data_IF_124817186067
#
_entry.id   IF_124817186067
#
_cell.length_a   1.000
_cell.length_b   1.000
_cell.length_c   1.000
_cell.angle_alpha   90.00
_cell.angle_beta   90.00
_cell.angle_gamma   90.00
#
_symmetry.space_group_name_H-M   'P 1'
#
loop_
_entity.id
_entity.type
_entity.pdbx_description
1 polymer ?
#
# COMPACT_ATOMS: atom_id res chain seq x y z
N UNK A 1 -2.83 0.23 13.57
CA UNK A 1 -3.70 0.84 13.48
C UNK A 1 -3.54 0.92 11.88
N UNK A 2 -5.14 1.52 11.53
CA UNK A 2 -5.20 1.87 9.90
C UNK A 2 -3.98 3.18 9.36
N UNK A 3 -3.93 3.17 8.08
CA UNK A 3 -2.71 4.04 7.63
C UNK A 3 -3.10 5.65 7.71
N UNK A 4 -4.52 6.01 7.47
CA UNK A 4 -4.54 7.16 7.48
C UNK A 4 -4.76 7.68 9.07
N UNK A 5 -4.83 6.88 10.26
CA UNK A 5 -4.90 7.20 11.50
C UNK A 5 -3.40 7.28 11.72
N UNK A 6 -2.45 6.69 11.61
CA UNK A 6 -0.83 6.80 11.03
C UNK A 6 -0.62 8.38 10.78
N UNK A 7 -1.04 8.31 9.92
CA UNK A 7 -0.88 9.69 9.08
C UNK A 7 -1.05 10.69 10.08
N UNK A 8 -2.56 11.23 10.43
CA UNK A 8 -2.99 11.63 11.23
C UNK A 8 -1.93 12.08 12.31
N UNK A 9 -1.97 11.14 13.62
CA UNK A 9 -1.03 11.26 14.64
C UNK A 9 0.35 11.92 14.37
N UNK A 10 1.07 11.05 12.91
CA UNK A 10 2.24 12.01 12.72
C UNK A 10 2.53 13.71 12.51
N UNK A 11 0.89 13.57 11.74
CA UNK A 11 0.54 15.13 10.81
C UNK A 11 0.50 16.53 12.36
N UNK A 12 -0.28 15.63 13.40
CA UNK A 12 -0.57 16.27 14.30
C UNK A 12 0.69 16.04 15.57
N UNK A 13 1.82 15.54 15.41
CA UNK A 13 2.50 15.71 16.45
C UNK A 13 4.01 15.97 15.75
N UNK A 14 3.77 17.16 14.58
CA UNK A 14 4.94 17.14 13.68
C UNK A 14 6.11 18.15 14.32
N UNK A 15 5.50 18.54 15.44
CA UNK A 15 6.63 19.11 16.46
C UNK A 15 7.18 17.90 17.15
N UNK A 16 7.13 16.83 17.45
CA UNK A 16 7.88 15.91 17.75
C UNK A 16 9.08 15.30 16.67
N UNK A 17 8.54 14.99 15.66
CA UNK A 17 8.96 14.59 14.15
C UNK A 17 10.85 15.97 14.05
N UNK A 18 10.90 16.97 14.61
CA UNK A 18 11.99 18.04 14.85
C UNK A 18 12.99 17.34 14.67
N UNK A 19 13.37 16.23 15.60
CA UNK A 19 14.68 15.62 15.67
C UNK A 19 14.70 14.53 14.62
N UNK A 20 14.22 14.82 13.74
CA UNK A 20 14.36 13.39 12.32
C UNK A 20 14.20 12.01 12.65
N UNK A 21 13.45 11.37 13.78
CA UNK A 21 13.35 10.15 14.18
C UNK A 21 13.27 9.02 12.90
N UNK A 22 14.04 7.53 13.22
CA UNK A 22 13.28 6.89 12.55
C UNK A 22 12.11 6.52 12.69
N UNK A 23 10.94 6.23 11.37
CA UNK A 23 9.90 6.17 11.29
C UNK A 23 9.39 4.72 10.69
N UNK A 24 9.38 3.85 12.37
CA UNK A 24 9.02 2.34 11.90
C UNK A 24 7.36 1.84 11.83
N UNK A 25 6.38 2.28 11.08
CA UNK A 25 5.14 2.00 11.08
C UNK A 25 4.63 0.97 10.42
N UNK A 26 3.57 0.75 10.87
CA UNK A 26 2.60 -0.85 10.89
C UNK A 26 1.02 -0.24 10.50
N UNK A 27 1.03 -0.24 9.44
CA UNK A 27 -0.33 -0.02 8.85
C UNK A 27 -0.93 -1.23 9.15
N UNK A 28 -2.59 -1.34 9.49
CA UNK A 28 -3.12 -2.77 9.20
C UNK A 28 -3.97 -2.93 7.96
N UNK A 29 -4.09 -1.47 7.59
CA UNK A 29 -5.16 -1.26 6.02
C UNK A 29 -4.53 0.06 5.80
N UNK A 30 -4.83 0.65 4.47
CA UNK A 30 -4.34 2.17 4.15
C UNK A 30 -3.08 2.24 3.93
N UNK A 31 -2.22 1.56 3.42
CA UNK A 31 -0.53 1.48 3.34
C UNK A 31 -0.19 2.74 2.72
N UNK A 32 -1.10 2.88 1.28
CA UNK A 32 -0.27 3.35 0.46
C UNK A 32 -0.44 4.81 1.31
N UNK A 33 -1.65 5.34 1.67
CA UNK A 33 -1.46 6.33 2.74
C UNK A 33 -0.35 7.21 3.57
N UNK A 34 0.31 5.89 4.24
CA UNK A 34 1.44 6.09 5.13
C UNK A 34 2.57 6.16 3.72
N UNK A 35 3.14 5.89 3.06
CA UNK A 35 3.67 5.75 1.83
C UNK A 35 3.55 7.10 1.47
N UNK A 36 2.65 7.83 0.69
CA UNK A 36 2.36 9.13 0.47
C UNK A 36 2.76 10.15 1.71
N UNK A 37 2.34 9.79 2.88
CA UNK A 37 2.85 11.11 3.93
C UNK A 37 4.17 11.32 3.78
N UNK A 38 5.32 9.76 3.77
CA UNK A 38 6.80 9.79 4.20
C UNK A 38 7.25 10.89 2.72
N UNK A 39 6.68 9.87 1.76
CA UNK A 39 7.00 11.09 0.73
C UNK A 39 6.48 12.06 0.67
N UNK A 40 5.50 12.77 0.93
CA UNK A 40 5.47 14.19 1.22
C UNK A 40 6.64 14.95 2.39
N UNK A 41 6.42 14.41 3.24
CA UNK A 41 7.19 15.09 4.53
C UNK A 41 8.72 14.98 4.41
N UNK A 42 9.49 14.19 2.98
CA UNK A 42 10.84 14.40 3.36
C UNK A 42 11.68 12.93 3.88
N UNK A 43 10.73 11.97 3.97
CA UNK A 43 11.18 10.49 4.55
C UNK A 43 11.15 9.76 3.12
N UNK A 44 12.53 8.96 3.05
CA UNK A 44 12.78 8.01 2.39
C UNK A 44 12.18 7.05 2.86
N UNK A 45 11.49 6.06 2.15
CA UNK A 45 11.23 4.22 2.53
C UNK A 45 12.87 3.58 2.13
N UNK A 46 13.31 3.44 2.87
CA UNK A 46 14.59 2.78 3.27
C UNK A 46 14.75 1.06 3.30
N UNK A 47 13.39 0.72 3.69
CA UNK A 47 13.28 -1.11 4.03
C UNK A 47 11.80 -1.00 4.35
N UNK A 48 10.70 -2.17 3.48
CA UNK A 48 9.97 -2.96 4.13
C UNK A 48 9.91 -4.34 3.80
N UNK A 49 8.79 -4.65 5.06
CA UNK A 49 8.81 -6.38 5.23
C UNK A 49 7.43 -5.90 5.86
N UNK A 50 7.17 -7.74 4.67
CA UNK A 50 5.87 -8.19 4.88
C UNK A 50 5.86 -9.60 5.36
N UNK A 51 4.93 -9.76 6.38
CA UNK A 51 4.52 -11.19 6.96
C UNK A 51 2.95 -11.77 7.23
N UNK A 52 3.04 -12.58 7.35
CA UNK A 52 1.88 -13.63 8.09
C UNK A 52 1.87 -14.00 9.40
N UNK A 53 0.64 -13.70 10.00
CA UNK A 53 0.51 -14.39 11.53
C UNK A 53 -0.79 -14.34 11.91
N UNK A 54 -1.24 -15.09 12.09
CA UNK A 54 -2.47 -15.90 12.80
C UNK A 54 -3.79 -15.65 10.92
N UNK A 55 -3.29 -15.83 10.37
CA UNK A 55 -4.09 -15.76 9.03
C UNK A 55 -4.24 -14.21 8.54
N UNK A 56 -3.51 -12.93 9.18
CA UNK A 56 -3.26 -11.79 9.15
C UNK A 56 -2.26 -11.33 8.30
N UNK A 57 -2.41 -10.59 7.52
CA UNK A 57 -0.85 -9.79 7.03
C UNK A 57 -0.28 -8.70 7.14
N UNK A 58 0.52 -8.59 7.68
CA UNK A 58 1.03 -7.21 8.02
C UNK A 58 2.38 -6.53 7.76
N UNK A 59 2.38 -5.54 7.03
CA UNK A 59 3.08 -4.62 6.37
C UNK A 59 4.17 -3.33 7.19
N UNK A 60 5.56 -3.68 7.44
CA UNK A 60 6.27 -2.97 8.16
C UNK A 60 6.81 -2.32 6.88
N UNK A 61 7.13 -0.45 7.40
CA UNK A 61 7.55 0.69 6.21
C UNK A 61 8.42 1.23 7.33
N UNK A 62 9.96 1.25 6.90
CA UNK A 62 10.82 1.98 7.36
C UNK A 62 11.04 3.38 6.65
N UNK A 63 10.57 4.34 7.58
CA UNK A 63 11.53 5.73 6.81
C UNK A 63 12.04 6.61 7.18
N UNK A 64 13.17 6.69 6.62
CA UNK A 64 14.12 7.91 7.61
C UNK A 64 14.29 9.65 6.76
N UNK A 65 14.39 10.46 7.74
CA UNK A 65 14.34 11.55 6.91
C UNK A 65 15.76 12.07 6.12
N UNK A 66 15.30 12.31 4.84
CA UNK A 66 16.56 12.78 3.75
C UNK A 66 16.29 14.43 3.65
N UNK A 67 14.68 15.14 4.43
CA UNK A 67 14.99 16.46 3.91
C UNK A 67 14.08 16.92 2.55
N UNK A 68 14.30 15.96 1.56
CA UNK A 68 13.69 15.68 0.14
C UNK A 68 12.74 14.79 0.04
N UNK A 69 11.81 14.81 -1.08
CA UNK A 69 10.94 13.77 -1.30
C UNK A 69 11.76 12.75 -2.34
N UNK A 70 11.52 11.65 -1.65
CA UNK A 70 11.26 10.26 -3.06
C UNK A 70 10.58 10.21 -3.93
N UNK A 71 11.40 10.40 -5.07
CA UNK A 71 10.24 10.32 -6.33
C UNK A 71 9.97 8.66 -6.26
N UNK A 72 8.48 8.51 -6.08
CA UNK A 72 7.82 7.34 -5.80
C UNK A 72 7.29 6.84 -7.23
N UNK A 73 6.68 5.86 -7.91
CA UNK A 73 5.78 5.76 -8.79
C UNK A 73 4.74 5.29 -8.36
N UNK A 74 3.34 5.42 -8.99
CA UNK A 74 1.93 4.53 -8.51
C UNK A 74 1.93 3.82 -8.19
N UNK A 75 2.70 2.79 -8.46
CA UNK A 75 3.02 0.66 -8.75
C UNK A 75 3.72 1.13 -6.67
N UNK A 76 5.05 1.79 -6.82
CA UNK A 76 5.55 1.80 -5.39
C UNK A 76 5.03 2.30 -4.41
N UNK A 77 3.72 3.26 -4.40
CA UNK A 77 2.98 4.19 -3.58
C UNK A 77 1.86 3.08 -3.18
N UNK A 78 1.72 2.18 -3.86
CA UNK A 78 0.38 1.53 -3.79
C UNK A 78 1.00 0.17 -2.96
N UNK A 79 2.25 -0.70 -3.62
CA UNK A 79 2.52 -2.19 -3.27
C UNK A 79 3.69 -2.07 -2.52
N UNK A 80 4.60 -0.87 -2.30
CA UNK A 80 5.70 -1.09 -1.53
C UNK A 80 7.24 -1.01 -2.74
N UNK A 81 7.91 0.07 -2.78
CA UNK A 81 9.31 -0.10 -3.20
C UNK A 81 9.91 -1.48 -2.88
N UNK A 82 10.22 -1.71 -1.84
CA UNK A 82 10.91 -2.89 -1.39
C UNK A 82 10.57 -4.57 -1.46
N UNK A 83 8.95 -4.20 -0.92
CA UNK A 83 8.08 -5.17 -1.52
C UNK A 83 7.57 -5.77 -2.66
N UNK A 84 7.56 -4.72 -3.81
CA UNK A 84 7.65 -5.26 -5.40
C UNK A 84 8.83 -5.89 -5.44
N UNK A 85 10.55 -5.04 -5.20
CA UNK A 85 12.15 -6.14 -5.50
C UNK A 85 11.44 -7.14 -5.22
N UNK A 86 11.14 -7.43 -3.83
CA UNK A 86 11.49 -8.41 -2.54
C UNK A 86 10.71 -10.08 -3.24
N UNK A 87 9.25 -9.75 -3.97
CA UNK A 87 8.32 -10.89 -4.16
C UNK A 87 8.24 -11.93 -3.55
N UNK A 88 8.12 -11.67 -1.77
CA UNK A 88 7.75 -12.63 -1.03
C UNK A 88 6.58 -13.60 -1.33
N UNK A 89 6.68 -14.66 -0.70
CA UNK A 89 5.77 -15.73 -1.08
C UNK A 89 4.17 -14.56 -0.23
N UNK A 90 4.34 -14.05 1.15
CA UNK A 90 3.71 -13.07 1.48
C UNK A 90 3.18 -12.23 0.86
N UNK A 91 3.78 -11.46 0.30
CA UNK A 91 3.31 -10.42 -0.62
C UNK A 91 2.83 -11.36 -1.94
N UNK A 92 3.14 -12.02 -2.67
CA UNK A 92 2.16 -12.54 -4.30
C UNK A 92 0.87 -13.03 -3.07
N UNK A 93 0.86 -13.73 -2.56
CA UNK A 93 -0.21 -14.77 -1.50
C UNK A 93 -1.42 -13.44 -1.35
N UNK A 94 -0.68 -12.03 -0.61
CA UNK A 94 -1.54 -11.07 -0.13
C UNK A 94 -2.25 -10.58 -1.55
N UNK A 95 -1.60 -9.80 -2.52
CA UNK A 95 -2.20 -9.48 -3.80
C UNK A 95 -3.23 -10.18 -4.60
N UNK A 96 -2.94 -11.73 -4.47
CA UNK A 96 -3.85 -12.77 -5.04
C UNK A 96 -5.04 -12.83 -4.66
N UNK A 97 -4.94 -12.95 -2.84
CA UNK A 97 -6.17 -12.87 -2.63
C UNK A 97 -7.06 -11.28 -3.05
N UNK A 98 -6.05 -10.26 -2.84
CA UNK A 98 -6.54 -8.62 -3.75
C UNK A 98 -7.47 -9.20 -4.54
N UNK A 99 -6.81 -9.60 -5.76
CA UNK A 99 -7.49 -10.03 -7.24
C UNK A 99 -8.54 -11.09 -6.69
N UNK A 100 -8.51 -12.50 -5.87
CA UNK A 100 -9.66 -13.16 -5.98
C UNK A 100 -10.56 -12.10 -5.32
N UNK A 101 -10.81 -11.38 -4.77
CA UNK A 101 -12.04 -10.28 -3.83
C UNK A 101 -12.33 -9.48 -4.63
N UNK A 102 -11.43 -8.87 -5.71
CA UNK A 102 -11.84 -7.87 -6.96
C UNK A 102 -12.87 -8.63 -7.60
N UNK A 103 -12.43 -9.81 -8.11
CA UNK A 103 -12.56 -10.54 -9.40
C UNK A 103 -14.50 -11.35 -8.75
N UNK A 104 -14.24 -11.22 -7.15
CA UNK A 104 -15.67 -11.62 -6.90
C UNK A 104 -17.06 -10.23 -6.82
N UNK A 105 -16.46 -9.25 -6.55
CA UNK A 105 -16.70 -7.95 -6.60
C UNK A 105 -17.38 -7.89 -8.56
N UNK A 106 -16.56 -8.27 -9.03
CA UNK A 106 -17.03 -8.14 -10.73
C UNK A 106 -18.05 -8.58 -11.00
N UNK A 107 -17.81 -10.07 -10.67
CA UNK A 107 -18.76 -11.15 -10.75
C UNK A 107 -20.26 -10.73 -10.56
N UNK A 108 -20.35 -10.09 -9.25
CA UNK A 108 -21.43 -9.11 -8.98
C UNK A 108 -22.09 -8.29 -9.21
N UNK A 109 -20.97 -7.76 -9.81
CA UNK A 109 -21.35 -6.06 -10.92
C UNK A 109 -21.90 -6.44 -12.04
N UNK A 110 -21.67 -7.75 -12.84
CA UNK A 110 -22.40 -8.41 -13.91
C UNK A 110 -23.79 -9.06 -13.67
N UNK A 111 -24.01 -9.35 -12.47
CA UNK A 111 -25.40 -9.98 -11.84
C UNK A 111 -26.59 -8.77 -12.05
N UNK A 112 -25.82 -7.11 -11.73
CA UNK A 112 -26.72 -5.86 -11.66
C UNK A 112 -27.68 -6.13 -12.86
N UNK A 113 -28.95 -5.04 -12.67
CA UNK A 113 -29.89 -5.08 -13.99
C UNK A 113 -28.81 -4.53 -15.02
N UNK A 114 -28.70 -3.22 -14.43
CA UNK A 114 -27.32 -2.02 -15.28
C UNK A 114 -25.75 -2.50 -14.37
N UNK A 115 -25.26 -2.91 -15.59
CA UNK A 115 -23.56 -3.06 -14.99
C UNK A 115 -23.01 -1.42 -15.35
N UNK A 116 -22.59 -0.61 -14.33
CA UNK A 116 -21.70 0.58 -14.64
C UNK A 116 -20.59 0.22 -15.03
N UNK A 117 -20.30 0.84 -16.39
CA UNK A 117 -19.24 0.27 -17.63
C UNK A 117 -17.64 1.14 -16.81
N UNK A 118 -17.70 2.46 -16.43
CA UNK A 118 -16.63 2.62 -15.64
C UNK A 118 -16.09 1.92 -14.46
N UNK A 119 -16.95 1.24 -13.62
CA UNK A 119 -16.48 0.92 -12.27
C UNK A 119 -16.38 -0.81 -12.42
N UNK A 120 -16.48 -1.31 -13.67
CA UNK A 120 -16.31 -2.49 -14.21
C UNK A 120 -14.68 -2.37 -14.61
N UNK A 121 -14.81 -1.21 -15.27
CA UNK A 121 -13.42 -0.88 -16.14
C UNK A 121 -11.96 -0.63 -15.21
N UNK A 122 -12.79 0.19 -14.19
CA UNK A 122 -11.69 0.36 -13.46
C UNK A 122 -11.45 -0.92 -12.35
N UNK A 123 -12.39 -1.78 -12.04
CA UNK A 123 -11.92 -2.99 -11.51
C UNK A 123 -11.17 -4.12 -12.11
N UNK A 124 -10.95 -4.10 -13.51
CA UNK A 124 -10.33 -5.02 -14.42
C UNK A 124 -9.37 -4.09 -14.38
N UNK A 125 -8.92 -2.55 -14.49
CA UNK A 125 -7.71 -2.10 -14.64
C UNK A 125 -6.89 -2.62 -13.52
N UNK A 126 -7.46 -2.66 -11.85
CA UNK A 126 -6.78 -2.58 -10.79
C UNK A 126 -6.17 -4.19 -10.95
N UNK A 127 -7.17 -5.25 -11.21
CA UNK A 127 -6.64 -6.57 -11.82
C UNK A 127 -5.18 -6.69 -12.38
N UNK A 128 -4.97 -6.25 -13.55
CA UNK A 128 -4.20 -6.15 -14.66
C UNK A 128 -2.96 -5.53 -13.86
N UNK A 129 -3.11 -4.22 -13.24
CA UNK A 129 -2.10 -3.62 -12.19
C UNK A 129 -1.09 -4.71 -10.90
N UNK A 130 -2.12 -5.13 -10.22
CA UNK A 130 -1.61 -6.19 -9.54
C UNK A 130 -1.10 -7.52 -10.24
N UNK A 131 -1.53 -7.56 -11.59
CA UNK A 131 -0.80 -8.97 -12.39
C UNK A 131 0.57 -8.75 -12.60
N UNK A 132 0.35 -7.39 -13.21
CA UNK A 132 1.54 -6.79 -13.65
C UNK A 132 2.90 -6.82 -12.98
N UNK A 133 2.38 -6.35 -11.26
CA UNK A 133 3.43 -6.53 -10.27
C UNK A 133 3.72 -7.68 -9.98
N UNK A 134 2.93 -8.88 -9.46
CA UNK A 134 3.34 -9.81 -9.21
C UNK A 134 3.73 -11.02 -10.11
N UNK A 135 3.66 -10.83 -11.19
CA UNK A 135 3.83 -11.44 -12.76
C UNK A 135 5.10 -11.30 -13.24
N UNK A 136 5.72 -10.11 -13.02
CA UNK A 136 6.60 -9.30 -13.82
C UNK A 136 8.40 -10.29 -13.04
#
# INVERSE_FOLDING_TARGET
MGGPLICEILESGKEKLANHPLLILQPNVGEENVRVFLQKNGYWIEDERILEEDGHTYEIIVGRYHGEKQQLTKEELMFGPFLMRNQSPVFVRKWRKEIEKTNKVLSQLQKANQVPVEKKRELETEIKRIEGVING
#
